data_IF_011000406402
#
_entry.id   IF_011000406402
#
_cell.length_a   1.000
_cell.length_b   1.000
_cell.length_c   1.000
_cell.angle_alpha   90.00
_cell.angle_beta   90.00
_cell.angle_gamma   90.00
#
_symmetry.space_group_name_H-M   'P 1'
#
loop_
_entity.id
_entity.type
_entity.pdbx_description
1 polymer ?
#
# COMPACT_ATOMS: atom_id res chain seq x y z
N UNK A 1 -13.12 -4.69 -13.26
CA UNK A 1 -11.78 -4.33 -12.64
C UNK A 1 -10.72 -5.06 -12.29
N UNK A 2 -9.85 -4.56 -12.62
CA UNK A 2 -8.69 -5.36 -12.43
C UNK A 2 -7.72 -5.33 -10.92
N UNK A 3 -8.88 -6.01 -9.83
CA UNK A 3 -8.79 -5.53 -8.76
C UNK A 3 -7.41 -5.92 -7.93
N UNK A 4 -6.16 -6.84 -8.39
CA UNK A 4 -5.09 -7.93 -8.02
C UNK A 4 -4.38 -6.44 -8.22
N UNK A 5 -4.51 -5.92 -9.22
CA UNK A 5 -3.41 -4.62 -9.35
C UNK A 5 -3.13 -3.50 -8.54
N UNK A 6 -4.58 -3.65 -7.57
CA UNK A 6 -4.31 -2.13 -6.63
C UNK A 6 -3.97 -3.04 -5.01
N UNK A 7 -3.87 -4.03 -5.38
CA UNK A 7 -3.59 -5.14 -3.89
C UNK A 7 -1.88 -4.82 -3.48
N UNK A 8 -1.79 -4.50 -2.21
CA UNK A 8 -0.53 -4.84 -1.39
C UNK A 8 -1.26 -5.19 -0.37
N UNK A 9 -0.92 -6.53 -0.33
CA UNK A 9 -1.14 -7.17 0.88
C UNK A 9 -0.22 -7.22 1.84
N UNK A 10 -0.75 -7.09 3.40
CA UNK A 10 -0.06 -7.14 4.41
C UNK A 10 0.33 -8.51 5.59
N UNK A 11 1.63 -8.37 5.87
CA UNK A 11 1.73 -8.65 6.97
C UNK A 11 3.04 -8.45 8.17
N UNK A 12 2.49 -7.35 9.51
CA UNK A 12 3.02 -6.63 10.00
C UNK A 12 2.64 -6.31 11.80
N UNK A 13 1.52 -7.47 12.26
CA UNK A 13 1.39 -8.20 13.35
C UNK A 13 2.77 -8.08 14.25
N UNK A 14 2.61 -8.12 16.02
CA UNK A 14 3.79 -7.77 16.54
C UNK A 14 3.92 -9.19 16.40
N UNK A 15 3.37 -10.39 16.63
CA UNK A 15 3.48 -11.83 16.80
C UNK A 15 3.94 -12.59 15.27
N UNK A 16 4.09 -11.90 14.08
CA UNK A 16 4.08 -12.22 12.90
C UNK A 16 5.31 -13.12 12.93
N UNK A 17 5.43 -14.26 12.43
CA UNK A 17 6.44 -14.91 12.34
C UNK A 17 7.16 -15.46 10.68
N UNK A 18 8.06 -16.18 10.55
CA UNK A 18 8.54 -16.49 9.51
C UNK A 18 7.74 -17.03 8.39
N UNK A 19 7.18 -18.19 8.87
CA UNK A 19 6.04 -19.37 7.97
C UNK A 19 4.93 -18.23 7.76
N UNK A 20 4.16 -16.83 8.22
CA UNK A 20 3.45 -16.16 7.87
C UNK A 20 3.85 -15.10 6.60
N UNK A 21 5.19 -14.52 6.35
CA UNK A 21 5.43 -13.95 5.54
C UNK A 21 5.50 -14.52 4.10
N UNK A 22 5.75 -16.30 4.58
CA UNK A 22 6.28 -16.97 4.00
C UNK A 22 4.88 -17.11 2.75
N UNK A 23 3.26 -16.96 3.62
CA UNK A 23 2.18 -17.67 3.43
C UNK A 23 1.42 -16.24 2.74
N UNK A 24 2.39 -15.12 2.75
CA UNK A 24 1.93 -13.60 2.32
C UNK A 24 2.68 -13.63 1.31
N UNK A 25 4.08 -14.09 1.01
CA UNK A 25 4.34 -14.30 -0.83
C UNK A 25 3.93 -15.35 -1.39
N UNK A 26 3.15 -16.58 -1.27
CA UNK A 26 2.69 -17.45 -1.94
C UNK A 26 1.34 -17.05 -2.29
N UNK A 27 0.49 -16.39 -1.50
CA UNK A 27 -0.59 -15.93 -1.60
C UNK A 27 -0.64 -14.46 -2.37
N UNK A 28 0.59 -13.36 -2.89
CA UNK A 28 0.96 -12.54 -3.75
C UNK A 28 1.26 -13.19 -4.94
N UNK A 29 2.07 -14.24 -4.92
CA UNK A 29 2.38 -14.71 -6.70
C UNK A 29 1.38 -15.72 -6.76
N UNK A 30 0.36 -16.42 -6.03
CA UNK A 30 -0.89 -16.84 -6.68
C UNK A 30 -1.44 -15.87 -7.45
N UNK A 31 -2.06 -14.39 -6.66
CA UNK A 31 -3.28 -13.76 -6.80
C UNK A 31 -1.87 -12.72 -7.69
N UNK A 32 -1.35 -12.81 -8.48
CA UNK A 32 -0.55 -11.52 -9.06
C UNK A 32 -0.89 -9.86 -8.35
N UNK A 33 -0.56 -10.36 -6.94
CA UNK A 33 -1.12 -8.94 -6.16
C UNK A 33 0.08 -8.38 -6.48
N UNK A 34 0.10 -6.73 -6.70
CA UNK A 34 0.70 -5.14 -6.87
C UNK A 34 2.02 -5.47 -6.31
N UNK A 35 1.84 -5.47 -5.09
CA UNK A 35 3.07 -5.42 -3.65
C UNK A 35 2.66 -6.04 -2.49
N UNK A 36 3.51 -6.86 -1.71
CA UNK A 36 3.54 -6.88 -0.63
C UNK A 36 4.17 -5.63 0.67
N UNK A 37 3.61 -5.69 1.79
CA UNK A 37 4.05 -5.35 3.18
C UNK A 37 4.46 -5.72 4.27
N UNK A 38 5.23 -5.38 4.39
CA UNK A 38 6.07 -6.49 5.83
C UNK A 38 6.99 -5.61 6.53
N UNK A 39 7.08 -6.21 7.82
CA UNK A 39 7.70 -4.89 9.07
C UNK A 39 9.71 -5.20 8.35
N UNK A 40 10.41 -4.20 8.74
CA UNK A 40 11.74 -4.17 8.08
C UNK A 40 12.75 -5.17 8.81
N UNK A 41 12.28 -5.83 9.41
CA UNK A 41 13.22 -6.98 9.72
C UNK A 41 12.84 -7.94 9.08
N UNK A 42 11.96 -8.48 8.09
CA UNK A 42 11.43 -9.26 7.53
C UNK A 42 11.97 -9.01 5.73
N UNK A 43 12.43 -8.06 5.49
CA UNK A 43 12.80 -7.33 4.07
C UNK A 43 13.75 -8.63 3.37
N UNK A 44 14.81 -8.80 4.07
CA UNK A 44 15.57 -9.79 3.40
C UNK A 44 14.89 -11.33 3.23
N UNK A 45 14.09 -11.47 3.92
CA UNK A 45 12.89 -12.91 4.34
C UNK A 45 12.44 -12.68 2.79
N UNK A 46 11.93 -11.65 3.25
CA UNK A 46 10.68 -11.91 1.70
C UNK A 46 11.58 -11.74 0.42
N UNK A 47 12.08 -11.07 0.30
CA UNK A 47 12.89 -10.71 -0.99
C UNK A 47 13.00 -12.33 -1.85
N UNK A 48 13.63 -12.57 -0.86
CA UNK A 48 14.33 -14.06 -1.25
C UNK A 48 13.34 -15.32 -1.76
N UNK A 49 12.03 -14.84 -1.12
CA UNK A 49 10.67 -15.68 -1.36
C UNK A 49 10.20 -15.73 -2.61
N UNK A 50 10.22 -14.08 -3.01
CA UNK A 50 9.33 -13.08 -4.32
C UNK A 50 10.90 -12.91 -5.63
N UNK A 51 11.52 -13.87 -5.47
CA UNK A 51 12.96 -13.30 -6.38
C UNK A 51 12.36 -14.21 -7.49
N UNK A 52 12.37 -12.77 -8.84
CA UNK A 52 12.20 -12.84 -10.14
C UNK A 52 10.81 -12.39 -10.04
N UNK A 53 9.41 -12.25 -8.97
CA UNK A 53 8.15 -11.91 -9.27
C UNK A 53 7.85 -10.63 -9.11
N UNK A 54 6.96 -10.49 -10.26
CA UNK A 54 6.62 -8.72 -10.52
C UNK A 54 6.24 -8.29 -9.38
N UNK A 55 6.60 -8.79 -7.80
CA UNK A 55 5.70 -8.29 -7.18
C UNK A 55 6.56 -6.67 -6.03
N UNK A 56 6.26 -5.95 -5.81
CA UNK A 56 6.74 -4.47 -5.47
C UNK A 56 6.82 -5.11 -3.81
N UNK A 57 8.06 -4.95 -3.14
CA UNK A 57 8.34 -5.29 -1.92
C UNK A 57 8.47 -4.09 -1.24
N UNK A 58 7.77 -3.93 -0.23
CA UNK A 58 7.41 -2.44 0.58
C UNK A 58 7.78 -2.94 2.17
N UNK A 59 8.59 -2.38 2.73
CA UNK A 59 9.25 -2.02 4.00
C UNK A 59 8.53 -1.02 4.85
N UNK A 60 7.97 -1.33 5.97
CA UNK A 60 7.54 -0.59 7.07
C UNK A 60 8.31 0.22 7.57
N UNK A 61 8.68 1.52 8.29
CA UNK A 61 9.52 2.17 9.21
C UNK A 61 8.88 2.89 10.04
N UNK A 62 9.39 3.05 11.07
CA UNK A 62 8.78 3.93 12.20
C UNK A 62 7.29 3.24 12.37
N UNK A 63 6.67 2.27 12.38
CA UNK A 63 5.84 1.84 12.13
C UNK A 63 5.29 0.96 13.49
N UNK A 64 4.16 1.03 13.79
CA UNK A 64 3.03 1.73 13.38
C UNK A 64 2.77 3.24 14.35
N UNK A 65 3.23 3.64 15.09
CA UNK A 65 3.13 4.78 15.52
C UNK A 65 3.96 5.94 15.27
N UNK A 66 5.12 6.31 14.04
CA UNK A 66 5.66 7.33 14.14
C UNK A 66 6.21 8.10 14.80
N UNK A 67 6.32 7.13 16.33
CA UNK A 67 6.82 7.67 17.30
C UNK A 67 8.70 7.47 17.82
N UNK A 68 9.31 7.17 16.22
CA UNK A 68 10.78 6.84 16.87
C UNK A 68 11.62 8.22 16.86
N UNK A 69 12.49 8.32 16.83
CA UNK A 69 13.78 9.22 16.94
C UNK A 69 13.71 9.00 15.18
N UNK A 70 14.15 10.77 15.10
CA UNK A 70 14.59 11.03 13.60
C UNK A 70 15.62 10.34 13.33
N UNK A 71 17.03 10.04 13.91
CA UNK A 71 18.07 9.03 13.31
C UNK A 71 17.40 7.62 13.14
N UNK A 72 16.68 7.08 14.07
CA UNK A 72 16.21 5.75 14.32
C UNK A 72 15.60 5.16 13.17
N UNK A 73 14.22 6.18 12.56
CA UNK A 73 13.36 6.09 11.45
C UNK A 73 14.37 5.80 10.26
N UNK A 74 15.64 6.92 10.21
CA UNK A 74 16.25 6.96 9.04
C UNK A 74 16.85 6.12 8.77
N UNK A 75 17.89 5.41 10.19
CA UNK A 75 18.80 4.31 10.00
C UNK A 75 17.80 2.95 9.16
N UNK A 76 16.37 2.25 10.02
CA UNK A 76 15.46 1.86 10.03
C UNK A 76 15.72 1.54 8.23
N UNK A 77 14.66 2.78 7.51
CA UNK A 77 15.09 2.86 6.05
C UNK A 77 16.22 2.75 5.69
N UNK A 78 17.72 2.68 6.03
CA UNK A 78 18.73 2.55 4.99
C UNK A 78 18.83 0.71 5.30
N UNK A 79 18.45 -0.05 6.38
CA UNK A 79 18.67 -1.27 6.80
C UNK A 79 17.42 -1.46 5.37
N UNK A 80 16.19 -1.01 5.67
CA UNK A 80 15.60 -2.31 4.79
C UNK A 80 15.84 -1.84 3.34
N UNK A 81 16.08 -0.43 2.64
CA UNK A 81 16.56 -1.07 1.43
C UNK A 81 17.61 -1.34 1.37
N UNK A 82 18.74 -1.55 1.92
CA UNK A 82 20.30 -2.42 2.00
C UNK A 82 19.56 -3.82 2.04
N UNK A 83 18.30 -4.31 2.47
CA UNK A 83 17.72 -5.85 2.71
C UNK A 83 16.40 -5.70 1.58
N UNK A 84 17.09 -5.09 0.90
CA UNK A 84 16.02 -5.29 -0.70
C UNK A 84 14.55 -4.99 -1.22
N UNK A 85 13.82 -3.88 0.14
CA UNK A 85 13.16 -3.11 0.18
C UNK A 85 13.20 -2.57 -1.46
N UNK A 86 11.65 -2.78 -2.84
CA UNK A 86 11.58 -2.04 -3.28
C UNK A 86 10.83 -0.32 -2.97
N UNK A 87 10.73 -0.23 -2.17
CA UNK A 87 10.15 1.23 -1.55
C UNK A 87 9.93 0.94 -0.07
N UNK A 88 9.58 2.14 0.99
CA UNK A 88 9.26 2.52 1.78
C UNK A 88 7.90 2.90 2.18
N UNK A 89 7.39 2.49 3.42
CA UNK A 89 6.02 2.68 3.82
C UNK A 89 6.94 3.18 5.74
N UNK A 90 6.67 4.82 5.87
CA UNK A 90 7.09 5.24 6.72
C UNK A 90 5.48 6.11 7.66
N UNK A 91 5.63 5.99 8.77
CA UNK A 91 4.78 6.48 9.77
C UNK A 91 4.85 8.41 9.58
N UNK A 92 4.48 9.21 9.68
CA UNK A 92 4.68 10.32 10.02
C UNK A 92 4.96 10.32 11.56
N UNK A 93 5.68 11.68 12.36
CA UNK A 93 5.77 11.95 13.59
C UNK A 93 4.48 12.26 14.23
N UNK A 94 3.30 11.97 13.91
CA UNK A 94 1.44 12.17 14.23
C UNK A 94 2.15 13.25 15.75
N UNK A 95 2.35 12.59 16.37
CA UNK A 95 2.40 13.59 17.94
C UNK A 95 2.65 15.10 17.64
N UNK A 96 4.03 15.36 16.78
CA UNK A 96 4.50 16.60 16.49
C UNK A 96 3.29 17.35 15.32
N UNK A 97 3.22 16.50 14.39
CA UNK A 97 1.99 17.57 13.87
C UNK A 97 1.08 17.69 14.20
N UNK A 98 0.45 17.26 15.40
CA UNK A 98 -0.89 17.77 16.11
C UNK A 98 -0.21 18.92 17.14
N UNK A 99 1.03 18.95 17.41
CA UNK A 99 1.51 20.14 18.36
C UNK A 99 1.58 20.88 17.16
N UNK A 100 1.66 21.01 15.50
CA UNK A 100 2.49 22.00 14.69
C UNK A 100 3.49 22.02 14.27
N UNK A 101 4.29 21.43 14.87
CA UNK A 101 5.67 21.21 15.02
C UNK A 101 6.17 20.69 13.55
N UNK A 102 5.76 21.68 12.62
CA UNK A 102 5.48 21.37 11.14
C UNK A 102 7.20 21.23 10.44
N UNK A 103 8.45 21.81 11.01
CA UNK A 103 9.25 21.74 11.01
C UNK A 103 9.85 20.05 10.91
N UNK A 104 9.47 19.49 12.19
CA UNK A 104 10.03 18.30 12.91
C UNK A 104 9.46 17.15 12.05
N UNK A 105 8.61 17.53 11.99
CA UNK A 105 7.54 16.75 10.86
C UNK A 105 8.10 16.34 9.09
N UNK A 106 8.55 17.49 8.49
CA UNK A 106 9.34 17.73 7.31
C UNK A 106 10.64 17.06 7.54
N UNK A 107 11.48 17.50 8.73
CA UNK A 107 12.95 16.82 8.77
C UNK A 107 12.46 15.37 8.69
N UNK A 108 11.97 14.47 9.45
CA UNK A 108 11.60 13.49 9.53
C UNK A 108 11.25 12.46 8.41
N UNK A 109 10.15 13.05 7.47
CA UNK A 109 10.32 12.48 6.05
C UNK A 109 11.59 12.98 5.02
N UNK A 110 12.07 13.70 5.05
CA UNK A 110 13.26 14.19 4.30
C UNK A 110 14.59 13.09 4.84
N UNK A 111 14.67 13.01 6.16
CA UNK A 111 15.66 12.01 6.54
C UNK A 111 15.83 10.82 6.24
N UNK A 112 14.13 10.19 6.30
CA UNK A 112 13.73 8.70 5.40
C UNK A 112 14.12 9.08 3.92
N UNK A 113 13.57 10.19 3.41
CA UNK A 113 13.70 10.27 1.86
C UNK A 113 15.30 10.10 1.05
N UNK A 114 15.88 10.82 1.89
CA UNK A 114 17.63 10.52 2.29
C UNK A 114 18.27 9.24 1.94
N UNK A 115 17.83 8.56 3.03
CA UNK A 115 18.09 7.59 3.18
C UNK A 115 17.36 6.25 2.71
N UNK A 116 16.35 6.62 1.62
CA UNK A 116 15.86 5.57 0.84
C UNK A 116 16.59 5.73 -0.40
N UNK A 117 17.65 6.39 -0.85
CA UNK A 117 18.95 6.41 -1.86
C UNK A 117 17.94 6.13 -2.76
N UNK A 118 16.65 6.71 -3.30
CA UNK A 118 16.22 7.25 -4.99
C UNK A 118 14.91 6.35 -4.80
N UNK A 119 14.99 5.25 -3.85
CA UNK A 119 13.45 4.40 -3.94
C UNK A 119 12.61 5.73 -3.11
N UNK A 120 11.31 4.83 -4.03
CA UNK A 120 9.78 5.53 -3.27
C UNK A 120 9.81 5.70 -1.95
N UNK A 121 9.04 6.76 -1.36
CA UNK A 121 8.61 6.85 0.11
C UNK A 121 7.36 7.32 0.07
N UNK A 122 6.64 6.45 0.65
CA UNK A 122 4.91 7.02 1.52
C UNK A 122 4.87 6.85 2.46
N UNK A 123 4.44 8.19 3.01
CA UNK A 123 3.99 8.69 4.35
C UNK A 123 2.44 8.06 4.93
N UNK A 124 2.81 7.64 5.79
CA UNK A 124 1.32 6.82 6.46
C UNK A 124 0.88 7.94 7.01
N UNK A 125 -0.17 9.17 6.80
CA UNK A 125 -0.91 10.19 7.54
C UNK A 125 -1.42 9.75 8.69
N UNK A 126 -2.03 8.86 8.79
CA UNK A 126 -2.73 8.36 10.25
C UNK A 126 -4.17 9.28 10.07
N UNK A 127 -5.09 9.13 9.12
CA UNK A 127 -6.08 10.61 8.88
C UNK A 127 -7.37 10.72 9.99
N UNK A 128 -7.52 9.28 10.77
CA UNK A 128 -8.16 9.23 11.60
C UNK A 128 -7.96 10.13 13.00
N UNK A 129 -6.37 10.01 12.81
CA UNK A 129 -6.12 10.63 14.17
C UNK A 129 -5.92 12.59 14.25
N UNK A 130 -6.16 13.06 12.47
CA UNK A 130 -5.64 14.66 12.39
C UNK A 130 -6.84 14.83 11.71
N UNK A 131 -7.19 16.14 12.04
CA UNK A 131 -8.32 16.80 11.64
C UNK A 131 -7.82 17.21 10.22
N UNK A 132 -8.71 17.87 9.14
CA UNK A 132 -8.34 17.93 7.95
C UNK A 132 -7.41 19.35 7.43
N UNK A 133 -7.29 20.37 8.53
CA UNK A 133 -6.33 20.82 8.52
C UNK A 133 -4.89 20.30 8.39
N UNK A 134 -4.52 19.87 9.58
CA UNK A 134 -3.42 18.75 10.17
C UNK A 134 -3.07 17.84 9.00
N UNK A 135 -3.91 17.07 8.30
CA UNK A 135 -3.76 16.28 7.00
C UNK A 135 -3.88 16.64 6.13
N UNK A 136 -4.25 17.90 5.56
CA UNK A 136 -3.86 18.74 4.33
C UNK A 136 -2.17 19.20 4.76
N UNK A 137 -1.97 20.01 5.89
CA UNK A 137 -0.36 20.33 5.77
C UNK A 137 0.04 19.30 5.69
N UNK A 138 0.16 18.25 6.23
CA UNK A 138 0.86 17.01 6.00
C UNK A 138 0.85 16.87 4.79
N UNK A 139 0.64 16.49 3.77
CA UNK A 139 0.60 16.19 2.11
C UNK A 139 1.38 17.66 2.08
N UNK A 140 1.07 19.04 2.21
CA UNK A 140 1.99 19.66 1.82
C UNK A 140 3.73 19.77 1.79
N UNK A 141 3.63 19.08 3.40
CA UNK A 141 5.07 18.99 3.76
C UNK A 141 5.95 17.76 2.98
N UNK A 142 4.94 16.54 2.78
CA UNK A 142 5.12 15.29 2.09
C UNK A 142 6.03 15.47 0.54
N UNK A 143 4.88 16.50 -0.18
CA UNK A 143 5.23 16.80 -1.09
C UNK A 143 6.81 17.60 -1.24
N UNK A 144 6.59 18.60 -0.56
CA UNK A 144 8.16 19.62 -0.21
C UNK A 144 8.91 18.64 0.47
N UNK A 145 9.33 17.51 0.84
CA UNK A 145 10.08 16.58 1.21
C UNK A 145 10.62 15.42 0.70
N UNK A 146 9.73 15.35 -0.49
CA UNK A 146 10.57 14.05 -1.69
C UNK A 146 9.62 12.85 -1.35
N UNK A 147 8.48 12.94 -0.61
CA UNK A 147 7.94 11.91 -0.38
C UNK A 147 7.09 11.43 -2.12
N UNK A 148 6.71 10.02 -2.48
CA UNK A 148 5.94 9.95 -3.80
C UNK A 148 4.84 9.68 -3.30
N UNK A 149 3.97 9.29 -2.20
CA UNK A 149 2.87 8.92 -1.82
C UNK A 149 2.53 9.27 -0.44
N UNK A 150 1.72 9.24 -0.20
CA UNK A 150 0.63 9.26 0.95
C UNK A 150 -0.42 8.45 1.34
N UNK A 151 -0.53 7.43 2.37
CA UNK A 151 -1.54 6.43 2.81
C UNK A 151 -2.14 6.95 4.10
N UNK A 152 -3.51 6.45 4.03
CA UNK A 152 -4.51 7.32 5.11
C UNK A 152 -4.22 6.56 6.19
N UNK A 153 -4.02 5.22 6.30
CA UNK A 153 -3.76 4.59 7.91
C UNK A 153 -2.78 3.34 7.93
N UNK A 154 -2.47 3.27 9.12
CA UNK A 154 -1.44 1.54 9.60
C UNK A 154 -2.39 0.57 9.87
N UNK A 155 -4.11 1.06 9.16
CA UNK A 155 -4.98 -0.13 10.48
C UNK A 155 -4.87 -0.96 11.49
N UNK A 156 -3.73 -0.31 12.58
CA UNK A 156 -3.14 0.05 13.86
C UNK A 156 -4.54 0.65 15.10
N UNK A 157 -4.85 1.84 14.03
CA UNK A 157 -6.42 2.84 14.66
C UNK A 157 -7.45 2.26 14.31
N UNK A 158 -8.18 2.23 14.74
CA UNK A 158 -9.84 2.13 14.56
C UNK A 158 -10.37 2.93 13.20
N UNK A 159 -9.36 3.49 12.42
CA UNK A 159 -10.34 3.86 10.90
C UNK A 159 -10.42 3.19 10.34
N UNK A 160 -12.01 3.25 9.75
CA UNK A 160 -12.41 2.79 8.35
C UNK A 160 -12.03 3.68 7.43
N UNK A 161 -11.73 2.67 6.34
CA UNK A 161 -11.46 3.87 4.94
C UNK A 161 -12.81 4.43 4.33
N UNK A 162 -12.45 5.27 3.75
CA UNK A 162 -13.44 6.64 3.76
C UNK A 162 -12.98 7.18 2.14
N UNK A 163 -13.68 7.52 1.27
CA UNK A 163 -13.62 7.94 -0.18
C UNK A 163 -13.45 9.42 0.65
N UNK A 164 -13.66 9.99 1.23
CA UNK A 164 -13.66 11.62 1.71
C UNK A 164 -11.94 11.57 2.37
N UNK A 165 -11.58 11.06 2.83
CA UNK A 165 -10.14 10.29 3.22
C UNK A 165 -9.10 10.86 1.77
N UNK A 166 -9.89 9.75 0.56
CA UNK A 166 -9.00 9.86 -0.83
C UNK A 166 -9.03 11.59 -1.06
N UNK A 167 -10.04 11.83 -1.27
CA UNK A 167 -10.50 13.08 -2.06
C UNK A 167 -9.81 14.44 -0.83
N UNK A 168 -9.71 14.22 -0.15
CA UNK A 168 -9.22 15.12 1.03
C UNK A 168 -7.26 14.78 0.66
N UNK A 169 -6.74 13.60 0.47
CA UNK A 169 -5.61 13.66 0.56
C UNK A 169 -4.63 13.81 -0.94
N UNK A 170 -5.81 13.48 -2.26
CA UNK A 170 -5.65 13.69 -3.53
C UNK A 170 -5.91 15.42 -3.51
N UNK A 171 -7.02 16.23 -3.13
CA UNK A 171 -6.85 17.72 -3.15
C UNK A 171 -5.63 18.07 -2.54
N UNK A 172 -5.19 17.84 -0.88
CA UNK A 172 -4.13 18.47 -0.43
C UNK A 172 -2.65 18.17 -0.88
N UNK A 173 -2.33 17.10 -1.82
CA UNK A 173 -1.55 17.05 -2.08
C UNK A 173 -1.14 17.81 -3.56
N UNK A 174 -2.31 18.35 -4.55
CA UNK A 174 -2.03 19.50 -5.52
C UNK A 174 -2.04 18.30 -6.89
N UNK A 175 -1.72 17.04 -6.97
CA UNK A 175 -1.61 16.55 -7.57
C UNK A 175 -0.07 15.77 -7.52
N UNK A 176 0.41 16.46 -6.86
CA UNK A 176 2.31 15.76 -6.70
C UNK A 176 2.30 14.71 -6.01
N UNK A 177 1.31 14.09 -5.09
CA UNK A 177 1.10 12.50 -4.32
C UNK A 177 0.48 11.79 -4.84
N UNK A 178 0.57 10.61 -4.96
CA UNK A 178 -0.12 9.56 -5.11
C UNK A 178 -0.81 9.16 -4.23
N UNK A 179 -1.99 8.42 -3.80
CA UNK A 179 -2.71 8.08 -2.57
C UNK A 179 -3.01 6.97 -2.51
N UNK A 180 -2.63 6.56 -1.65
CA UNK A 180 -2.60 4.85 -1.39
C UNK A 180 -4.17 4.56 0.06
N UNK A 181 -4.85 3.58 0.14
CA UNK A 181 -5.60 3.53 0.85
C UNK A 181 -5.12 2.71 2.41
N UNK A 182 -4.88 2.58 3.32
CA UNK A 182 -4.58 1.56 4.47
C UNK A 182 -6.02 1.39 5.70
N UNK A 183 -6.02 0.39 5.89
CA UNK A 183 -7.33 0.14 6.40
C UNK A 183 -7.64 -1.43 6.16
N UNK A 184 -9.08 -1.87 7.10
CA UNK A 184 -9.37 -2.61 6.65
C UNK A 184 -10.50 -2.81 5.54
N UNK A 185 -10.16 -2.73 4.10
CA UNK A 185 -10.70 -2.89 3.14
C UNK A 185 -10.98 -4.29 2.91
N UNK A 186 -12.65 -4.71 2.96
CA UNK A 186 -13.05 -5.77 3.17
C UNK A 186 -13.90 -6.10 1.83
N UNK A 187 -14.74 -4.87 1.47
CA UNK A 187 -16.10 -4.87 0.91
C UNK A 187 -15.50 -3.85 -0.20
N UNK A 188 -16.02 -5.23 -1.67
CA UNK A 188 -15.46 -4.47 -2.82
C UNK A 188 -16.42 -3.60 -3.63
N UNK A 189 -17.29 -3.32 -2.87
CA UNK A 189 -18.19 -1.93 -3.77
C UNK A 189 -17.39 -0.78 -3.29
N UNK A 190 -16.50 -0.42 -1.77
CA UNK A 190 -16.26 0.29 -1.31
C UNK A 190 -14.34 0.53 -1.97
N UNK A 191 -14.41 -1.02 -2.41
CA UNK A 191 -12.99 -1.03 -3.08
C UNK A 191 -12.84 -0.28 -4.57
N UNK A 192 -13.26 -0.71 -5.13
CA UNK A 192 -14.46 -0.01 -6.44
C UNK A 192 -14.47 1.89 -6.35
N UNK A 193 -15.31 2.06 -5.43
CA UNK A 193 -15.29 3.74 -5.03
C UNK A 193 -14.13 4.36 -4.71
N UNK A 194 -13.24 3.50 -3.68
CA UNK A 194 -11.65 4.55 -3.59
C UNK A 194 -11.07 4.59 -4.93
N UNK A 195 -11.05 3.34 -5.74
CA UNK A 195 -10.27 3.02 -6.83
C UNK A 195 -10.57 4.48 -8.11
N UNK A 196 -11.73 4.65 -8.35
CA UNK A 196 -12.73 5.33 -8.72
C UNK A 196 -12.31 6.84 -8.42
N UNK A 197 -12.28 7.54 -7.04
CA UNK A 197 -11.71 8.56 -6.77
C UNK A 197 -10.29 8.82 -7.27
N UNK A 198 -9.59 7.76 -6.92
CA UNK A 198 -7.87 7.75 -7.66
C UNK A 198 -6.86 7.41 -6.48
N UNK A 199 -7.75 6.33 -6.02
CA UNK A 199 -6.62 5.63 -5.08
C UNK A 199 -5.90 4.92 -6.04
N UNK A 200 -4.65 4.63 -5.93
CA UNK A 200 -3.45 3.99 -7.03
C UNK A 200 -3.22 2.26 -6.17
N UNK A 201 -3.78 2.36 -5.10
CA UNK A 201 -3.72 1.27 -4.23
C UNK A 201 -4.40 1.29 -2.71
N UNK A 202 -4.72 -0.16 -2.68
CA UNK A 202 -5.86 -0.64 -1.15
C UNK A 202 -4.84 -1.60 -0.50
N UNK A 203 -4.17 -1.15 0.12
CA UNK A 203 -3.21 -2.16 1.28
C UNK A 203 -4.09 -2.54 2.38
N UNK A 204 -4.53 -4.23 2.35
CA UNK A 204 -5.43 -4.76 3.04
C UNK A 204 -4.87 -5.97 3.12
N UNK A 205 -5.09 -6.49 4.73
CA UNK A 205 -5.02 -8.08 4.69
C UNK A 205 -6.34 -9.08 4.34
N UNK A 206 -7.15 -8.09 3.42
CA UNK A 206 -8.40 -9.10 3.38
C UNK A 206 -8.25 -9.58 1.77
N UNK A 207 -7.18 -9.14 1.08
CA UNK A 207 -7.27 -9.18 -0.30
C UNK A 207 -7.20 -10.57 -1.12
N UNK A 208 -7.31 -11.51 -1.10
CA UNK A 208 -8.19 -13.00 -0.95
C UNK A 208 -9.38 -12.70 -0.81
N UNK A 209 -10.05 -11.97 -0.38
CA UNK A 209 -12.02 -12.03 -0.22
C UNK A 209 -12.21 -10.56 -1.27
N UNK A 210 -11.01 -10.27 -1.68
CA UNK A 210 -11.65 -8.49 -2.55
C UNK A 210 -11.46 -9.26 -4.10
N UNK A 211 -10.27 -10.57 -3.94
CA UNK A 211 -10.08 -11.29 -5.38
C UNK A 211 -11.32 -12.27 -5.31
N UNK A 212 -11.71 -13.26 -4.57
CA UNK A 212 -13.06 -13.78 -4.57
C UNK A 212 -14.21 -12.94 -4.95
N UNK A 213 -14.77 -11.84 -4.63
CA UNK A 213 -15.76 -10.73 -5.02
C UNK A 213 -15.50 -10.16 -6.48
N UNK A 214 -14.63 -10.21 -6.71
CA UNK A 214 -14.13 -9.45 -8.24
C UNK A 214 -14.56 -11.11 -8.96
N UNK A 215 -14.22 -12.31 -8.98
CA UNK A 215 -14.36 -13.43 -9.73
C UNK A 215 -15.90 -13.62 -9.59
N UNK A 216 -16.70 -13.47 -8.61
CA UNK A 216 -18.10 -14.03 -8.68
C UNK A 216 -18.73 -13.04 -9.42
N UNK A 217 -18.26 -11.22 -8.98
CA UNK A 217 -18.75 -10.64 -10.04
C UNK A 217 -18.91 -11.04 -11.69
N UNK A 218 -17.47 -11.45 -12.09
CA UNK A 218 -17.12 -11.65 -13.41
C UNK A 218 -17.70 -13.13 -13.96
N UNK A 219 -18.11 -13.76 -13.05
CA UNK A 219 -18.84 -15.25 -13.34
C UNK A 219 -20.13 -14.73 -13.66
N UNK A 220 -20.38 -13.90 -12.81
CA UNK A 220 -22.05 -13.56 -12.96
C UNK A 220 -22.13 -12.78 -14.19
N UNK A 221 -21.55 -11.72 -14.67
CA UNK A 221 -21.62 -11.06 -16.05
C UNK A 221 -21.07 -12.13 -17.11
N UNK A 222 -21.16 -13.29 -16.60
CA UNK A 222 -20.38 -14.22 -18.12
C UNK A 222 -18.94 -14.30 -18.43
N UNK A 223 -17.69 -13.50 -18.14
CA UNK A 223 -16.78 -12.99 -18.12
C UNK A 223 -15.90 -14.13 -18.07
N UNK A 224 -16.32 -15.78 -17.10
CA UNK A 224 -15.45 -16.25 -16.98
C UNK A 224 -16.22 -17.59 -16.21
N UNK A 225 -15.27 -18.34 -16.40
CA UNK A 225 -16.03 -19.89 -15.50
C UNK A 225 -14.60 -21.16 -15.04
N UNK A 226 -15.19 -21.08 -14.10
CA UNK A 226 -14.27 -22.70 -12.98
C UNK A 226 -13.49 -21.62 -12.75
N UNK A 227 -13.77 -20.75 -11.72
CA UNK A 227 -12.22 -20.93 -10.78
C UNK A 227 -11.74 -21.61 -9.84
N UNK A 228 -10.38 -21.97 -10.05
CA UNK A 228 -10.33 -22.66 -8.81
C UNK A 228 -9.01 -21.59 -8.08
N UNK A 229 -9.48 -21.59 -6.49
CA UNK A 229 -8.78 -20.67 -5.76
C UNK A 229 -7.24 -21.30 -5.56
N UNK A 230 -7.47 -22.38 -5.90
CA UNK A 230 -5.80 -23.07 -5.53
C UNK A 230 -4.64 -22.94 -6.74
N UNK A 231 -5.28 -22.69 -7.89
CA UNK A 231 -4.86 -22.05 -9.28
C UNK A 231 -5.65 -21.44 -9.96
N UNK A 232 -5.52 -20.14 -9.72
CA UNK A 232 -6.83 -18.83 -10.48
C UNK A 232 -6.57 -18.96 -11.59
N UNK A 233 -5.24 -19.14 -11.88
CA UNK A 233 -4.64 -18.66 -13.40
C UNK A 233 -3.99 -20.00 -14.23
N UNK A 234 -3.45 -21.19 -13.78
CA UNK A 234 -2.94 -22.28 -14.61
C UNK A 234 -3.94 -22.67 -15.43
N UNK A 235 -5.11 -22.22 -15.81
CA UNK A 235 -6.27 -23.04 -16.68
C UNK A 235 -6.36 -21.63 -17.93
N UNK A 236 -5.38 -20.36 -17.59
CA UNK A 236 -5.37 -19.45 -18.86
C UNK A 236 -4.32 -19.41 -19.02
N UNK A 237 -3.97 -19.75 -20.39
CA UNK A 237 -2.86 -19.65 -21.35
C UNK A 237 -2.18 -17.97 -20.88
N UNK A 238 -0.91 -17.91 -20.90
CA UNK A 238 -0.18 -16.74 -20.86
C UNK A 238 -0.83 -15.46 -21.61
N UNK A 239 -1.53 -15.61 -22.88
CA UNK A 239 -1.96 -14.97 -23.46
C UNK A 239 -3.67 -14.54 -23.05
N UNK A 240 -4.23 -15.06 -22.44
CA UNK A 240 -5.70 -15.16 -22.04
C UNK A 240 -5.54 -14.30 -20.38
N UNK A 241 -4.32 -14.51 -20.01
CA UNK A 241 -4.17 -13.77 -18.76
C UNK A 241 -3.71 -12.41 -19.07
N UNK A 242 -2.45 -12.49 -20.03
CA UNK A 242 -2.29 -10.87 -20.62
C UNK A 242 -3.29 -10.22 -21.25
N UNK A 243 -4.08 -10.87 -22.17
CA UNK A 243 -5.66 -9.84 -22.65
C UNK A 243 -6.52 -9.50 -21.50
N UNK A 244 -7.02 -10.57 -20.36
CA UNK A 244 -7.67 -10.11 -19.09
C UNK A 244 -7.27 -8.88 -18.41
N UNK A 245 -5.50 -8.86 -18.44
CA UNK A 245 -4.93 -7.86 -17.32
C UNK A 245 -5.42 -6.92 -18.84
N UNK A 246 -4.90 -6.83 -19.89
CA UNK A 246 -4.55 -5.33 -21.12
C UNK A 246 -5.90 -4.89 -21.11
N UNK A 247 -7.41 -5.68 -21.20
CA UNK A 247 -8.72 -5.48 -20.96
C UNK A 247 -9.07 -4.63 -20.13
N UNK A 248 -8.93 -5.14 -18.56
CA UNK A 248 -9.09 -4.57 -17.66
C UNK A 248 -8.46 -2.80 -17.93
N UNK A 249 -7.27 -2.31 -17.89
CA UNK A 249 -6.58 -0.99 -18.10
C UNK A 249 -6.93 -0.32 -19.23
N UNK A 250 -7.14 -1.20 -20.20
CA UNK A 250 -7.64 -0.55 -21.10
C UNK A 250 -9.30 0.09 -21.51
N UNK A 251 -10.01 -0.16 -20.69
CA UNK A 251 -11.32 -0.03 -20.06
C UNK A 251 -11.15 0.87 -19.26
N UNK A 252 -10.29 1.41 -18.18
CA UNK A 252 -10.10 2.40 -17.24
C UNK A 252 -9.76 3.15 -17.90
N UNK A 253 -9.12 3.64 -19.09
CA UNK A 253 -8.61 4.49 -19.89
C UNK A 253 -9.60 5.51 -20.92
N UNK A 254 -10.65 4.52 -20.68
CA UNK A 254 -11.92 5.06 -21.90
C UNK A 254 -13.35 5.27 -21.15
N UNK A 255 -13.30 5.30 -19.58
CA UNK A 255 -14.31 6.22 -18.79
C UNK A 255 -13.81 7.20 -18.27
#
# INVERSE_FOLDING_TARGET
>A
MNIMAYIESMQVAAETMPGDIKKLCEEAIRFHYRGIIVNSMYTSYAKSLITSQPIELIATVGYPLGAMALTAKAEECAYAISHGADSIEMVIAVGRAKCGEWDYVTEDMRRVVKNAAGHPVCAVVETGLLNAYETARVCRMAANAGISAVRTSTQFSQTVPQVDDVLLLSKASEGKLAVKVGGKVDDYELAKQLIDVGAICLSTIEGKQLVRAAVAEAEAAGLYKGWDETNPFENMTEQELFYYLQQQQAEEKKS
#
